data_IF_422345347913
#
_entry.id   IF_422345347913
#
_cell.length_a   1.000
_cell.length_b   1.000
_cell.length_c   1.000
_cell.angle_alpha   90.00
_cell.angle_beta   90.00
_cell.angle_gamma   90.00
#
_symmetry.space_group_name_H-M   'P 1'
#
loop_
_entity.id
_entity.type
_entity.pdbx_description
1 polymer ?
#
# COMPACT_ATOMS: atom_id res chain seq x y z
N UNK A 1 34.71 8.07 -7.62
CA UNK A 1 33.88 8.70 -7.75
C UNK A 1 33.74 9.79 -6.52
N UNK A 2 34.00 10.86 -6.57
CA UNK A 2 33.67 12.21 -5.39
C UNK A 2 32.46 12.57 -5.51
N UNK A 3 32.09 13.42 -4.83
CA UNK A 3 30.83 14.26 -4.63
C UNK A 3 29.70 13.95 -5.04
N UNK A 4 29.07 12.50 -4.38
CA UNK A 4 27.57 11.99 -5.08
C UNK A 4 26.31 12.05 -4.22
N UNK A 5 26.94 13.32 -3.27
CA UNK A 5 25.54 13.82 -2.42
C UNK A 5 25.09 14.58 -3.01
N UNK A 6 23.20 13.97 -3.38
CA UNK A 6 22.39 14.28 -4.64
C UNK A 6 21.65 14.95 -2.79
N UNK A 7 21.42 16.66 -3.38
CA UNK A 7 20.24 17.45 -2.61
C UNK A 7 19.35 17.69 -3.21
N UNK A 8 18.13 17.78 -2.32
CA UNK A 8 17.13 18.57 -3.08
C UNK A 8 16.21 19.20 -1.84
N UNK A 9 15.39 20.08 -2.58
CA UNK A 9 14.46 20.96 -1.42
C UNK A 9 13.21 21.36 -2.51
N UNK A 10 11.98 21.21 -0.87
CA UNK A 10 10.75 21.86 -1.88
C UNK A 10 10.10 22.80 -0.99
N UNK A 11 9.19 23.63 -1.70
CA UNK A 11 7.77 24.13 -0.97
C UNK A 11 6.90 23.42 -1.58
N UNK A 12 5.00 23.36 -0.72
CA UNK A 12 4.34 23.12 -1.66
C UNK A 12 3.24 24.18 -0.56
N UNK A 13 2.04 24.26 -1.09
CA UNK A 13 0.74 24.48 -0.60
C UNK A 13 -0.53 24.10 -1.16
N UNK A 14 -0.88 23.72 -1.09
CA UNK A 14 -2.18 22.66 -2.20
C UNK A 14 -3.24 22.78 -1.08
N UNK A 15 -4.62 23.02 -1.84
CA UNK A 15 -5.75 22.70 -1.17
C UNK A 15 -6.74 21.47 -1.27
N UNK A 16 -7.04 20.91 -0.78
CA UNK A 16 -7.90 19.28 -0.91
C UNK A 16 -8.93 19.48 -0.22
N UNK A 17 -10.05 18.92 -1.21
CA UNK A 17 -11.60 18.76 -0.55
C UNK A 17 -11.86 17.46 -0.55
N UNK A 18 -12.79 17.28 0.63
CA UNK A 18 -13.23 15.75 0.85
C UNK A 18 -14.49 16.47 1.76
N UNK A 19 -15.64 15.18 1.04
CA UNK A 19 -17.15 15.46 1.71
C UNK A 19 -16.67 13.93 2.69
N UNK A 20 -16.89 14.08 3.88
CA UNK A 20 -17.14 13.55 4.80
C UNK A 20 -19.02 13.28 5.13
N UNK A 21 -19.05 11.94 5.14
CA UNK A 21 -20.08 11.27 6.30
C UNK A 21 -21.02 12.02 7.06
N UNK A 22 -20.00 12.27 8.10
CA UNK A 22 -20.21 13.03 9.54
C UNK A 22 -20.27 14.59 9.63
N UNK A 23 -19.13 15.01 8.51
CA UNK A 23 -19.31 16.48 8.71
C UNK A 23 -19.16 17.34 7.28
N UNK A 24 -19.77 16.66 6.52
CA UNK A 24 -20.46 17.25 5.24
C UNK A 24 -18.55 17.56 4.54
N UNK A 25 -18.77 18.75 3.73
CA UNK A 25 -17.58 19.34 3.16
C UNK A 25 -16.26 19.96 3.96
N UNK A 26 -15.24 18.96 3.86
CA UNK A 26 -13.89 19.59 4.74
C UNK A 26 -13.04 20.19 3.50
N UNK A 27 -12.30 20.94 4.01
CA UNK A 27 -11.06 21.69 3.63
C UNK A 27 -9.68 21.40 3.91
N UNK A 28 -8.81 20.82 3.58
CA UNK A 28 -7.31 20.88 4.07
C UNK A 28 -6.66 21.79 3.65
N UNK A 29 -6.01 22.43 3.86
CA UNK A 29 -5.28 23.41 3.21
C UNK A 29 -3.17 22.71 3.71
N UNK A 30 -2.49 21.99 3.40
CA UNK A 30 -1.81 21.41 3.43
C UNK A 30 -0.59 22.46 3.03
N UNK A 31 0.35 22.84 3.69
CA UNK A 31 1.47 23.68 2.93
C UNK A 31 3.26 22.67 3.86
N UNK A 32 4.26 23.05 3.03
CA UNK A 32 5.21 22.70 3.82
C UNK A 32 6.61 23.02 3.10
N UNK A 33 7.39 22.86 3.86
CA UNK A 33 9.01 22.82 3.13
C UNK A 33 9.51 21.17 3.30
N UNK A 34 10.28 20.83 2.42
CA UNK A 34 10.99 19.89 2.76
C UNK A 34 12.38 19.65 1.73
N UNK A 35 13.49 18.74 2.80
CA UNK A 35 14.85 18.64 2.36
C UNK A 35 15.17 17.46 2.16
N UNK A 36 15.59 16.97 1.05
CA UNK A 36 15.93 15.84 0.70
C UNK A 36 17.76 15.71 0.09
N UNK A 37 18.39 14.46 0.97
CA UNK A 37 19.21 13.90 0.68
C UNK A 37 19.33 12.57 0.29
N UNK A 38 20.16 12.27 -0.78
CA UNK A 38 20.38 11.30 -1.07
C UNK A 38 22.21 11.10 -1.48
N UNK A 39 22.79 9.67 -0.80
CA UNK A 39 24.41 9.90 -0.94
C UNK A 39 24.45 7.99 -1.46
N UNK A 40 24.35 7.68 -2.60
CA UNK A 40 24.88 6.52 -3.31
C UNK A 40 26.30 5.98 -2.98
N UNK A 41 26.63 5.06 -2.33
CA UNK A 41 27.85 4.10 -1.87
C UNK A 41 28.03 3.34 -3.20
N UNK A 42 27.51 3.21 -3.96
CA UNK A 42 27.82 2.27 -4.91
C UNK A 42 26.60 2.52 -6.43
N UNK A 43 26.47 1.77 -7.25
CA UNK A 43 25.63 1.98 -8.16
C UNK A 43 24.15 1.36 -8.04
N UNK A 44 24.13 0.55 -7.31
CA UNK A 44 22.97 -0.41 -6.81
C UNK A 44 22.79 -0.15 -5.08
N UNK A 45 23.91 0.81 -4.26
CA UNK A 45 23.15 0.93 -2.48
C UNK A 45 23.20 2.72 -2.90
N UNK A 46 21.86 2.96 -2.10
CA UNK A 46 22.42 4.28 -1.42
C UNK A 46 21.19 4.65 -0.20
N UNK A 47 21.73 5.41 0.81
CA UNK A 47 21.27 5.91 1.53
C UNK A 47 19.96 7.32 1.15
N UNK A 48 19.21 7.57 1.56
CA UNK A 48 18.16 8.61 1.67
C UNK A 48 17.77 8.98 3.09
N UNK A 49 17.66 10.04 2.58
CA UNK A 49 16.98 10.46 3.92
C UNK A 49 16.42 12.17 3.53
N UNK A 50 15.32 12.60 4.83
CA UNK A 50 14.57 13.64 4.07
C UNK A 50 14.30 14.13 5.53
N UNK A 51 13.36 15.31 5.18
CA UNK A 51 13.54 16.37 6.19
C UNK A 51 11.67 17.09 6.16
N UNK A 52 10.59 16.83 6.53
CA UNK A 52 9.69 17.66 5.79
C UNK A 52 9.11 18.49 7.05
N UNK A 53 8.80 19.91 6.90
CA UNK A 53 8.01 20.47 7.93
C UNK A 53 6.86 20.40 7.54
N UNK A 54 5.57 20.51 7.79
CA UNK A 54 4.67 20.48 7.07
C UNK A 54 3.54 21.21 8.45
N UNK A 55 2.34 21.98 7.52
CA UNK A 55 1.56 22.61 8.59
C UNK A 55 -0.33 21.95 7.58
N UNK A 56 -1.00 21.66 8.95
CA UNK A 56 -2.63 21.58 7.83
C UNK A 56 -3.48 21.73 8.22
N UNK A 57 -3.94 22.87 7.46
CA UNK A 57 -4.99 23.75 8.46
C UNK A 57 -6.53 23.17 7.65
N UNK A 58 -7.56 22.89 8.53
CA UNK A 58 -8.18 21.81 8.39
C UNK A 58 -10.01 22.90 8.56
N UNK A 59 -10.37 22.87 7.69
CA UNK A 59 -11.61 23.67 7.75
C UNK A 59 -13.49 22.94 7.57
N UNK A 60 -14.00 22.86 8.46
CA UNK A 60 -15.21 22.53 7.99
C UNK A 60 -16.27 23.09 7.64
N UNK A 61 -16.81 23.18 6.55
CA UNK A 61 -17.46 23.98 5.71
C UNK A 61 -18.84 24.26 5.72
N UNK A 62 -19.24 22.83 5.82
CA UNK A 62 -21.13 23.08 6.54
C UNK A 62 -21.00 22.68 8.14
N UNK A 63 -20.18 22.93 9.03
CA UNK A 63 -20.73 23.16 10.18
C UNK A 63 -20.41 24.81 10.74
N UNK A 64 -21.37 25.12 11.76
CA UNK A 64 -21.04 26.03 12.85
C UNK A 64 -19.76 25.88 13.77
N UNK A 65 -19.25 27.12 13.84
CA UNK A 65 -17.75 27.13 14.23
C UNK A 65 -17.45 26.23 15.88
N UNK A 66 -18.63 26.98 16.26
CA UNK A 66 -19.06 26.29 17.50
C UNK A 66 -18.98 25.40 18.02
N UNK A 67 -19.64 24.55 17.10
CA UNK A 67 -20.45 23.12 16.97
C UNK A 67 -19.08 22.60 16.68
N UNK A 68 -17.88 22.28 15.99
CA UNK A 68 -17.15 22.25 15.42
C UNK A 68 -15.97 22.65 16.88
N UNK A 69 -15.73 23.80 17.56
CA UNK A 69 -15.15 23.32 18.40
C UNK A 69 -15.76 22.34 19.79
N UNK A 70 -16.95 22.05 20.11
CA UNK A 70 -17.11 21.16 20.63
C UNK A 70 -16.37 20.10 20.60
N UNK A 71 -17.31 19.46 19.42
CA UNK A 71 -16.69 18.25 18.94
C UNK A 71 -15.40 17.97 18.79
N UNK A 72 -14.55 18.83 18.27
CA UNK A 72 -13.20 18.67 18.75
C UNK A 72 -12.71 18.74 19.93
N UNK A 73 -13.35 19.48 21.20
CA UNK A 73 -12.72 18.98 22.08
C UNK A 73 -13.10 17.93 23.40
N UNK A 74 -14.30 17.16 22.18
CA UNK A 74 -14.61 15.92 22.70
C UNK A 74 -14.01 14.54 22.03
N UNK A 75 -13.33 15.03 20.57
CA UNK A 75 -12.16 14.11 20.31
C UNK A 75 -13.57 13.53 19.40
N UNK A 76 -14.60 14.31 18.38
CA UNK A 76 -15.50 13.50 17.67
C UNK A 76 -15.04 13.87 16.08
N UNK A 77 -13.79 15.07 16.30
CA UNK A 77 -13.48 16.07 14.85
C UNK A 77 -11.89 15.97 14.70
N UNK A 78 -11.13 16.12 13.89
CA UNK A 78 -10.05 16.48 14.06
C UNK A 78 -9.60 17.90 14.34
N UNK A 79 -8.58 18.52 15.15
CA UNK A 79 -8.09 20.01 15.41
C UNK A 79 -7.98 20.47 14.32
N UNK A 80 -8.37 21.84 13.67
CA UNK A 80 -8.38 22.77 12.84
C UNK A 80 -6.58 22.43 12.13
N UNK A 81 -6.00 22.86 13.45
CA UNK A 81 -4.29 23.41 13.67
C UNK A 81 -3.42 22.38 13.25
N UNK A 82 -2.86 21.65 12.85
CA UNK A 82 -1.64 21.11 12.96
C UNK A 82 -0.53 21.30 12.19
N UNK A 83 0.74 20.84 13.31
CA UNK A 83 1.91 21.24 12.49
C UNK A 83 2.99 19.52 12.84
N UNK A 84 3.75 19.40 12.03
CA UNK A 84 4.36 18.33 11.92
C UNK A 84 5.96 18.51 11.49
N UNK A 85 6.62 17.40 12.04
CA UNK A 85 8.48 17.23 11.39
C UNK A 85 7.69 15.97 10.96
N UNK A 86 8.53 15.40 9.74
CA UNK A 86 8.34 14.55 9.40
C UNK A 86 10.06 14.18 8.99
N UNK A 87 10.80 13.28 10.04
CA UNK A 87 12.15 12.68 9.58
C UNK A 87 11.87 11.41 8.96
N UNK A 88 12.38 10.66 7.64
CA UNK A 88 12.87 9.70 6.94
C UNK A 88 14.08 9.68 6.78
N UNK A 89 14.32 8.19 6.93
CA UNK A 89 15.99 7.53 6.29
C UNK A 89 15.65 6.21 5.61
N UNK A 90 16.30 6.11 4.65
CA UNK A 90 16.28 5.04 4.20
C UNK A 90 17.22 4.29 2.91
N UNK A 91 17.53 2.92 3.66
CA UNK A 91 18.58 2.37 3.03
C UNK A 91 18.19 1.58 1.75
N UNK A 92 18.74 1.27 0.76
CA UNK A 92 17.88 0.68 -0.24
C UNK A 92 19.21 -0.34 -1.53
N UNK A 93 19.45 -1.22 -1.79
CA UNK A 93 19.72 -2.08 -2.41
C UNK A 93 19.06 -2.50 -3.98
N UNK A 94 19.38 -1.86 -4.87
CA UNK A 94 18.53 -2.37 -6.21
C UNK A 94 19.46 -2.82 -7.35
N UNK A 95 19.22 -3.84 -7.55
CA UNK A 95 19.85 -4.82 -9.00
C UNK A 95 19.18 -5.11 -10.05
N UNK A 96 17.87 -4.67 -9.98
CA UNK A 96 16.65 -4.79 -10.83
C UNK A 96 17.02 -4.69 -12.31
N UNK A 97 16.56 -5.85 -12.77
CA UNK A 97 16.70 -5.19 -14.56
C UNK A 97 14.93 -5.73 -15.16
N UNK A 98 15.39 -4.31 -15.38
CA UNK A 98 13.95 -4.17 -16.16
C UNK A 98 13.73 -4.42 -17.63
N UNK A 99 12.30 -5.60 -18.09
CA UNK A 99 11.61 -5.72 -19.24
C UNK A 99 10.55 -4.80 -19.46
N UNK A 100 9.55 -4.79 -20.31
CA UNK A 100 8.58 -3.94 -20.99
C UNK A 100 7.23 -3.92 -20.40
N UNK A 101 7.02 -5.07 -19.36
CA UNK A 101 6.34 -5.01 -18.20
C UNK A 101 6.53 -4.82 -17.28
N UNK A 102 7.73 -4.91 -16.53
CA UNK A 102 8.29 -4.90 -15.26
C UNK A 102 9.40 -5.47 -15.23
N UNK A 103 10.18 -6.02 -13.99
CA UNK A 103 11.04 -6.85 -13.75
C UNK A 103 11.26 -7.70 -13.97
N UNK A 104 12.46 -8.06 -14.26
CA UNK A 104 12.92 -9.86 -15.15
C UNK A 104 13.67 -10.69 -14.67
N UNK A 105 14.39 -9.62 -13.78
CA UNK A 105 15.87 -10.55 -13.20
C UNK A 105 16.33 -9.00 -11.97
N UNK A 106 17.09 -10.16 -10.86
CA UNK A 106 17.56 -9.13 -10.19
C UNK A 106 16.89 -9.26 -8.86
N UNK A 107 17.30 -8.68 -8.04
CA UNK A 107 16.90 -7.96 -6.74
C UNK A 107 16.89 -6.82 -6.28
N UNK A 108 15.93 -6.39 -5.74
CA UNK A 108 16.07 -4.87 -4.84
C UNK A 108 15.14 -5.31 -3.02
N UNK A 109 15.87 -4.48 -1.97
CA UNK A 109 15.49 -4.58 -1.09
C UNK A 109 15.36 -3.35 0.14
N UNK A 110 14.96 -2.57 0.39
CA UNK A 110 14.99 -1.66 1.00
C UNK A 110 14.37 -2.07 2.69
N UNK A 111 15.16 -0.64 3.18
CA UNK A 111 14.82 -0.81 4.92
C UNK A 111 15.42 1.15 5.49
N UNK A 112 13.58 1.36 5.40
CA UNK A 112 13.32 2.64 5.96
C UNK A 112 12.78 2.90 7.39
N UNK A 113 13.16 3.75 7.72
CA UNK A 113 12.82 4.38 9.50
C UNK A 113 12.13 5.53 9.23
N UNK A 114 10.77 6.30 9.34
CA UNK A 114 10.23 7.47 9.20
C UNK A 114 9.71 7.60 10.62
N UNK A 115 10.08 8.94 11.12
CA UNK A 115 9.78 9.81 12.38
C UNK A 115 9.06 10.71 12.79
N UNK A 116 7.72 11.38 13.45
CA UNK A 116 7.55 12.18 14.07
C UNK A 116 7.47 12.25 15.45
N UNK A 117 8.19 13.46 15.77
CA UNK A 117 8.07 13.95 16.91
C UNK A 117 6.76 14.67 17.51
N UNK A 118 6.38 14.90 18.47
CA UNK A 118 5.07 15.36 19.50
C UNK A 118 5.60 17.09 19.32
N UNK A 119 4.85 17.82 18.37
CA UNK A 119 5.13 19.44 18.04
C UNK A 119 4.08 19.90 19.17
N UNK A 120 4.12 20.68 20.03
CA UNK A 120 2.75 21.53 20.59
C UNK A 120 1.60 20.32 21.04
N UNK A 121 0.18 20.60 21.49
CA UNK A 121 -0.43 20.08 21.56
C UNK A 121 -1.38 19.13 20.93
N UNK A 122 -1.30 19.45 19.47
CA UNK A 122 -1.92 18.54 18.45
C UNK A 122 -0.92 17.61 17.66
N UNK A 123 0.77 17.72 17.92
CA UNK A 123 1.56 17.26 16.65
C UNK A 123 1.20 15.81 16.97
N UNK A 124 1.16 15.20 15.73
CA UNK A 124 1.46 13.34 15.83
C UNK A 124 2.87 13.15 16.35
N UNK A 125 2.83 12.05 16.86
CA UNK A 125 4.07 11.52 17.35
C UNK A 125 4.45 9.82 17.38
N UNK A 126 4.99 9.59 16.04
CA UNK A 126 4.88 8.15 15.82
C UNK A 126 6.35 8.00 15.13
N UNK A 127 7.06 6.41 15.67
CA UNK A 127 8.20 5.82 14.64
C UNK A 127 7.88 4.45 13.98
N UNK A 128 8.40 4.42 12.90
CA UNK A 128 7.49 3.46 11.78
C UNK A 128 8.85 3.04 10.89
N UNK A 129 9.19 1.44 11.52
CA UNK A 129 10.00 0.65 10.55
C UNK A 129 9.16 0.14 9.83
N UNK A 130 9.68 0.17 8.22
CA UNK A 130 9.04 -1.29 7.15
C UNK A 130 10.69 -1.22 6.24
N UNK A 131 10.30 -2.91 5.76
CA UNK A 131 11.42 -3.20 5.04
C UNK A 131 10.39 -3.80 3.82
N UNK A 132 10.87 -3.76 2.76
CA UNK A 132 10.38 -4.21 1.27
C UNK A 132 11.60 -5.29 0.25
N UNK A 133 11.31 -6.55 -0.03
CA UNK A 133 12.24 -7.18 -0.41
C UNK A 133 11.83 -8.21 -1.60
N UNK A 134 12.06 -7.77 -2.89
CA UNK A 134 11.93 -8.44 -4.19
C UNK A 134 13.39 -9.30 -4.94
N UNK A 135 12.59 -10.31 -5.52
CA UNK A 135 13.77 -10.75 -6.13
C UNK A 135 12.43 -11.64 -7.28
N UNK A 136 13.22 -11.45 -8.42
CA UNK A 136 12.98 -12.14 -10.19
C UNK A 136 14.07 -12.83 -10.69
N UNK A 137 13.13 -14.39 -10.82
CA UNK A 137 14.23 -14.68 -11.15
C UNK A 137 14.09 -15.66 -13.05
N UNK A 138 14.34 -15.20 -13.72
CA UNK A 138 14.75 -15.01 -15.43
C UNK A 138 14.09 -16.55 -15.35
N UNK A 139 13.40 -17.57 -15.41
CA UNK A 139 13.45 -18.90 -15.57
C UNK A 139 14.28 -19.54 -17.00
N UNK A 140 13.41 -18.62 -18.44
CA UNK A 140 13.55 -18.86 -20.01
C UNK A 140 13.68 -17.60 -20.06
N UNK A 141 13.57 -17.61 -21.29
CA UNK A 141 13.74 -16.36 -22.10
C UNK A 141 12.68 -15.13 -21.74
N UNK A 142 11.09 -15.55 -21.68
CA UNK A 142 10.61 -14.65 -21.66
C UNK A 142 9.49 -15.55 -20.07
N UNK A 143 10.08 -16.62 -19.20
CA UNK A 143 9.44 -16.56 -18.15
C UNK A 143 9.96 -16.30 -16.83
N UNK A 144 9.26 -15.81 -15.61
CA UNK A 144 9.71 -14.81 -15.02
C UNK A 144 9.36 -15.25 -13.41
N UNK A 145 9.80 -15.92 -12.63
CA UNK A 145 9.71 -16.11 -11.39
C UNK A 145 9.68 -14.72 -10.67
N UNK A 146 8.34 -14.23 -9.74
CA UNK A 146 8.58 -13.09 -8.81
C UNK A 146 8.16 -13.17 -8.06
N UNK A 147 9.37 -13.03 -6.49
CA UNK A 147 8.72 -13.18 -5.08
C UNK A 147 8.94 -11.39 -4.05
N UNK A 148 7.81 -11.24 -3.39
CA UNK A 148 7.87 -9.93 -2.50
C UNK A 148 7.50 -10.36 -1.52
N UNK A 149 7.81 -9.47 -0.66
CA UNK A 149 7.85 -9.76 0.91
C UNK A 149 7.82 -8.47 1.27
N UNK A 150 6.85 -8.00 2.23
CA UNK A 150 6.68 -6.40 2.61
C UNK A 150 6.64 -6.35 3.75
N UNK A 151 6.72 -5.53 4.80
CA UNK A 151 6.19 -5.40 5.91
C UNK A 151 6.77 -4.14 6.83
N UNK A 152 5.68 -3.78 7.97
CA UNK A 152 6.26 -2.45 8.81
C UNK A 152 5.14 -2.71 10.55
N UNK A 153 6.05 -1.72 10.70
CA UNK A 153 5.85 -1.93 12.67
C UNK A 153 6.11 -0.48 12.50
N UNK A 154 4.45 0.44 13.49
CA UNK A 154 4.73 2.02 13.77
C UNK A 154 4.40 1.95 15.43
N UNK A 155 5.20 2.44 16.25
CA UNK A 155 4.85 2.92 17.50
C UNK A 155 4.80 4.16 17.81
N UNK A 156 5.05 4.17 19.17
CA UNK A 156 4.15 6.16 19.14
C UNK A 156 2.61 6.52 19.66
N UNK A 157 2.62 7.91 20.65
CA UNK A 157 1.25 7.78 20.86
C UNK A 157 0.12 7.83 19.91
N UNK A 158 0.74 7.97 18.47
CA UNK A 158 -0.30 8.34 17.09
C UNK A 158 0.23 7.36 16.41
N UNK A 159 0.66 5.67 16.55
CA UNK A 159 1.36 5.40 15.46
C UNK A 159 0.40 5.18 14.46
N UNK A 160 1.29 5.16 12.96
CA UNK A 160 0.83 4.79 11.40
C UNK A 160 0.08 3.61 11.46
N UNK A 161 -1.34 3.74 10.39
CA UNK A 161 -1.99 2.67 10.16
C UNK A 161 -1.60 2.28 8.98
N UNK A 162 -1.15 1.27 8.44
CA UNK A 162 -1.22 0.81 7.06
C UNK A 162 -2.21 -0.30 7.28
N UNK A 163 -2.60 0.39 5.47
CA UNK A 163 -3.63 -0.01 5.02
C UNK A 163 -3.52 -0.88 3.60
N UNK A 164 -3.99 -2.29 4.15
CA UNK A 164 -3.72 -3.75 2.68
C UNK A 164 -4.86 -3.29 1.90
N UNK A 165 -4.94 -3.42 0.64
CA UNK A 165 -6.14 -3.78 -0.39
C UNK A 165 -5.91 -3.57 -1.56
N UNK A 166 -6.17 -3.77 -2.81
CA UNK A 166 -6.21 -3.42 -3.65
C UNK A 166 -5.05 -3.27 -4.50
N UNK A 167 -4.29 -2.48 -5.61
CA UNK A 167 -3.24 -2.53 -6.38
C UNK A 167 -2.95 -1.09 -6.59
N UNK A 168 -2.06 -0.54 -7.17
CA UNK A 168 -1.61 0.98 -7.69
C UNK A 168 -2.31 1.38 -8.74
N UNK A 169 -2.70 2.32 -8.64
CA UNK A 169 -3.35 3.15 -9.89
C UNK A 169 -4.66 2.34 -10.31
N UNK A 170 -5.12 1.47 -9.44
CA UNK A 170 -6.80 0.85 -9.49
C UNK A 170 -7.75 1.67 -9.98
N UNK A 171 -8.16 1.39 -11.29
CA UNK A 171 -9.69 2.30 -11.85
C UNK A 171 -10.87 2.20 -11.31
N UNK A 172 -11.53 1.04 -11.08
CA UNK A 172 -11.84 0.70 -10.17
C UNK A 172 -12.41 -0.47 -9.31
N UNK A 173 -11.73 1.27 -8.68
CA UNK A 173 -11.42 0.55 -7.10
C UNK A 173 -12.59 0.66 -6.46
N UNK A 174 -12.94 -0.47 -4.92
CA UNK A 174 -13.91 -0.66 -3.74
C UNK A 174 -12.94 -0.60 -2.48
N UNK A 175 -13.77 0.12 -1.84
CA UNK A 175 -13.31 0.92 -0.30
C UNK A 175 -13.94 -0.79 0.66
N UNK A 176 -13.74 -0.95 1.54
CA UNK A 176 -13.98 -1.51 2.74
C UNK A 176 -14.69 -0.38 4.00
N UNK A 177 -15.69 -0.30 3.78
CA UNK A 177 -16.47 0.57 4.62
C UNK A 177 -16.29 2.35 4.13
N UNK A 178 -16.03 2.34 3.11
CA UNK A 178 -16.06 3.64 2.28
C UNK A 178 -14.53 4.44 2.54
N UNK A 179 -14.62 5.67 2.25
CA UNK A 179 -13.95 6.64 1.83
C UNK A 179 -13.31 7.24 3.72
N UNK A 180 -11.82 7.04 4.08
CA UNK A 180 -11.82 7.34 5.24
C UNK A 180 -11.38 8.86 5.43
N UNK A 181 -12.41 10.08 5.65
CA UNK A 181 -11.60 11.47 5.44
C UNK A 181 -11.74 12.22 6.49
N UNK A 182 -12.43 11.54 7.85
CA UNK A 182 -12.38 12.23 8.98
C UNK A 182 -11.04 12.53 9.55
N UNK A 183 -10.38 11.76 10.24
CA UNK A 183 -9.28 11.80 10.78
C UNK A 183 -8.07 12.65 9.54
N UNK A 184 -6.94 13.24 10.22
CA UNK A 184 -6.20 13.80 9.09
C UNK A 184 -5.19 12.68 9.16
N UNK A 185 -5.04 12.17 10.17
CA UNK A 185 -4.04 10.98 10.77
C UNK A 185 -4.10 9.65 9.54
N UNK A 186 -5.31 9.44 9.03
CA UNK A 186 -5.42 8.40 8.07
C UNK A 186 -5.26 9.18 6.60
N UNK A 187 -5.53 10.51 6.47
CA UNK A 187 -5.51 10.99 5.22
C UNK A 187 -3.49 11.42 4.88
N UNK A 188 -2.70 11.39 6.06
CA UNK A 188 -1.36 12.66 5.74
C UNK A 188 -0.29 11.13 6.21
N UNK A 189 -0.97 10.52 6.95
CA UNK A 189 0.13 9.66 7.83
C UNK A 189 0.23 8.04 7.77
N UNK A 190 -1.27 7.74 7.74
CA UNK A 190 -0.69 6.29 6.92
C UNK A 190 -0.45 5.84 5.34
N UNK A 191 -0.19 4.28 5.46
CA UNK A 191 0.52 3.74 4.63
C UNK A 191 -0.43 3.06 3.60
N UNK A 192 -0.74 3.18 2.14
CA UNK A 192 -1.19 1.94 1.71
C UNK A 192 0.23 1.04 0.78
N UNK A 193 -0.29 0.09 1.23
CA UNK A 193 0.52 -1.40 1.20
C UNK A 193 -0.11 -2.10 0.13
N UNK A 194 0.73 -2.18 -1.01
CA UNK A 194 -0.29 -2.47 -2.14
C UNK A 194 0.97 -3.43 -3.14
N UNK A 195 0.64 -4.85 -4.33
CA UNK A 195 -0.52 -5.33 -4.17
C UNK A 195 -1.22 -6.07 -3.02
N UNK A 196 -2.61 -6.29 -2.99
CA UNK A 196 -3.58 -7.57 -2.33
C UNK A 196 -4.33 -7.60 -3.37
N UNK A 197 -4.14 -7.95 -4.25
CA UNK A 197 -5.45 -8.53 -5.48
C UNK A 197 -6.19 -9.31 -4.54
N UNK A 198 -7.65 -8.68 -5.10
CA UNK A 198 -8.53 -9.33 -4.34
C UNK A 198 -9.36 -8.70 -3.10
N UNK A 199 -8.90 -7.78 -2.33
CA UNK A 199 -9.01 -7.08 -1.60
C UNK A 199 -9.53 -6.06 -2.18
N UNK A 200 -10.36 -5.18 -1.21
CA UNK A 200 -10.91 -3.55 -1.50
C UNK A 200 -9.94 -3.10 -0.74
N UNK A 201 -9.86 -1.65 -1.04
CA UNK A 201 -8.98 -0.76 0.09
C UNK A 201 -9.14 -0.71 1.07
N UNK A 202 -8.64 -0.65 2.31
CA UNK A 202 -8.63 -1.27 3.83
C UNK A 202 -9.53 -2.25 4.22
N UNK A 203 -9.60 -3.71 3.18
CA UNK A 203 -9.87 -4.74 3.37
C UNK A 203 -8.78 -5.04 4.83
N UNK A 204 -7.84 -4.82 5.19
CA UNK A 204 -6.87 -5.41 6.21
C UNK A 204 -6.52 -3.71 6.82
N UNK A 205 -6.39 -3.54 8.15
CA UNK A 205 -5.79 -2.29 8.90
C UNK A 205 -5.09 -2.93 10.08
N UNK A 206 -3.88 -1.89 10.14
CA UNK A 206 -3.26 -2.26 11.63
C UNK A 206 -2.03 -1.11 11.54
N UNK A 207 -1.39 -1.16 12.83
CA UNK A 207 0.00 -0.70 13.03
C UNK A 207 1.11 -1.32 12.73
N UNK A 208 0.82 -2.77 12.37
CA UNK A 208 1.73 -3.53 12.10
C UNK A 208 1.03 -4.58 11.19
N UNK A 209 2.11 -4.79 9.75
CA UNK A 209 1.86 -5.52 8.98
C UNK A 209 2.72 -6.63 8.05
N UNK A 210 2.31 -7.33 7.54
CA UNK A 210 3.34 -8.20 6.63
C UNK A 210 2.48 -8.93 5.23
N UNK A 211 3.39 -8.65 4.42
CA UNK A 211 2.66 -9.19 2.65
C UNK A 211 3.37 -9.80 2.44
N UNK A 212 2.56 -10.99 1.14
CA UNK A 212 3.91 -11.73 0.67
C UNK A 212 2.86 -12.04 -1.12
N UNK A 213 4.01 -11.62 -2.21
CA UNK A 213 3.31 -11.79 -3.62
C UNK A 213 4.42 -12.43 -4.15
N UNK A 214 3.68 -13.64 -4.80
CA UNK A 214 4.47 -14.88 -5.59
C UNK A 214 3.73 -14.37 -6.56
N UNK A 215 4.13 -14.51 -8.11
CA UNK A 215 3.86 -14.13 -9.19
C UNK A 215 5.19 -15.18 -9.89
N UNK A 216 4.04 -15.67 -11.19
CA UNK A 216 4.63 -16.01 -12.49
C UNK A 216 4.49 -15.27 -13.60
N UNK A 217 5.09 -14.78 -14.56
CA UNK A 217 5.26 -14.33 -15.57
C UNK A 217 5.56 -14.81 -16.90
N UNK A 218 4.65 -15.18 -17.76
CA UNK A 218 5.08 -15.78 -18.88
C UNK A 218 3.99 -15.01 -20.32
N UNK A 219 4.51 -14.95 -21.62
CA UNK A 219 4.29 -14.37 -22.97
C UNK A 219 2.99 -15.43 -22.91
N UNK A 220 1.82 -14.99 -22.84
CA UNK A 220 0.71 -14.94 -23.21
C UNK A 220 -0.23 -14.80 -24.34
N UNK A 221 0.02 -13.69 -24.96
CA UNK A 221 0.04 -13.98 -26.92
C UNK A 221 1.02 -12.97 -26.89
N UNK A 222 1.61 -13.06 -28.26
CA UNK A 222 2.79 -12.85 -28.91
C UNK A 222 2.39 -11.27 -29.79
N UNK A 223 1.15 -12.02 -30.33
CA UNK A 223 0.62 -11.09 -31.59
C UNK A 223 -1.06 -11.32 -31.38
N UNK A 224 -1.53 -10.60 -31.50
CA UNK A 224 -3.31 -9.80 -31.65
C UNK A 224 -3.25 -9.30 -32.57
N UNK A 225 -3.99 -9.71 -33.82
CA UNK A 225 -4.41 -8.72 -35.24
C UNK A 225 -5.67 -8.77 -35.16
N UNK A 226 -6.79 -7.66 -35.22
CA UNK A 226 -8.21 -7.58 -35.46
C UNK A 226 -8.32 -6.70 -35.99
N UNK A 227 -9.75 -7.08 -37.28
CA UNK A 227 -9.27 -5.92 -38.27
C UNK A 227 -10.73 -5.24 -37.79
N UNK A 228 -11.91 -5.38 -36.88
CA UNK A 228 -12.92 -4.86 -36.55
C UNK A 228 -13.15 -4.98 -34.95
N UNK A 229 -13.75 -4.03 -34.38
CA UNK A 229 -14.28 -2.88 -34.97
C UNK A 229 -14.08 -1.73 -35.52
N UNK A 230 -12.16 -1.88 -34.72
CA UNK A 230 -11.24 -1.22 -35.53
C UNK A 230 -9.68 -1.75 -35.90
N UNK A 231 -9.36 -1.41 -36.98
CA UNK A 231 -7.96 -2.47 -36.62
C UNK A 231 -7.18 -2.42 -35.66
N UNK A 232 -6.92 -3.60 -35.12
CA UNK A 232 -5.82 -3.36 -33.40
C UNK A 232 -5.00 -4.46 -33.72
N UNK A 233 -3.25 -3.79 -33.87
CA UNK A 233 -2.84 -4.85 -33.60
C UNK A 233 -1.60 -4.63 -31.72
N UNK A 234 -2.37 -5.74 -31.25
CA UNK A 234 -1.21 -6.00 -29.80
C UNK A 234 -0.06 -6.85 -30.44
N UNK A 235 0.66 -6.50 -29.38
CA UNK A 235 2.07 -7.49 -29.56
C UNK A 235 2.42 -7.62 -27.91
N UNK A 236 3.03 -8.85 -27.81
CA UNK A 236 3.70 -9.09 -26.58
C UNK A 236 2.66 -9.33 -25.43
N UNK A 237 1.32 -9.34 -25.05
CA UNK A 237 0.92 -9.30 -23.82
C UNK A 237 0.97 -10.11 -22.89
N UNK A 238 1.66 -10.00 -21.87
CA UNK A 238 1.78 -10.83 -21.14
C UNK A 238 1.18 -11.52 -19.74
N UNK A 239 1.03 -12.71 -19.35
CA UNK A 239 0.09 -13.45 -18.36
C UNK A 239 0.50 -13.19 -17.44
N UNK A 240 0.26 -12.92 -15.94
CA UNK A 240 0.67 -13.43 -14.95
C UNK A 240 -0.39 -14.46 -14.29
N UNK A 241 0.31 -15.86 -13.50
CA UNK A 241 -0.45 -16.00 -12.46
C UNK A 241 0.08 -15.84 -11.04
N UNK A 242 -0.96 -15.40 -9.65
CA UNK A 242 0.07 -15.04 -8.52
C UNK A 242 -1.31 -15.57 -7.57
N UNK A 243 -0.20 -15.48 -6.34
CA UNK A 243 -0.91 -15.36 -5.10
C UNK A 243 -0.72 -14.70 -3.97
N UNK A 244 -1.44 -13.74 -3.56
CA UNK A 244 -1.33 -12.29 -2.69
C UNK A 244 -1.68 -12.77 -1.31
N UNK A 245 -0.75 -12.86 -0.17
CA UNK A 245 -1.08 -13.01 1.05
C UNK A 245 -0.79 -11.68 1.92
N UNK A 246 -1.92 -11.23 2.75
CA UNK A 246 -1.64 -9.96 3.54
C UNK A 246 -2.01 -10.60 5.04
N UNK A 247 -1.46 -9.77 6.23
CA UNK A 247 -1.89 -9.57 7.57
C UNK A 247 -1.14 -8.64 8.13
N UNK A 248 -2.13 -7.83 8.68
CA UNK A 248 -2.05 -6.73 9.38
C UNK A 248 -3.09 -6.35 10.68
N UNK A 249 -2.38 -5.87 11.77
CA UNK A 249 -3.19 -6.20 13.47
C UNK A 249 -2.34 -4.47 13.88
N UNK A 250 -3.16 -4.62 14.96
CA UNK A 250 -2.90 -3.79 16.12
C UNK A 250 -2.37 -3.95 17.09
N UNK A 251 -0.98 -2.85 18.39
CA UNK A 251 -0.60 -3.45 18.80
C UNK A 251 -0.64 -4.15 20.71
N UNK A 252 -2.08 -3.37 20.88
CA UNK A 252 -3.17 -4.14 21.40
C UNK A 252 -3.28 -5.74 21.44
N UNK A 253 -3.26 -6.02 20.28
CA UNK A 253 -3.88 -7.34 19.58
C UNK A 253 -2.93 -8.29 19.56
N UNK A 254 -3.37 -9.43 20.88
CA UNK A 254 -2.20 -10.62 20.33
C UNK A 254 -2.45 -11.64 18.98
N UNK A 255 -1.06 -11.82 18.86
CA UNK A 255 -0.81 -12.75 17.75
C UNK A 255 -0.75 -14.09 17.85
N UNK A 256 -1.53 -15.10 17.13
CA UNK A 256 -1.23 -16.43 17.05
C UNK A 256 -1.52 -17.33 15.83
N UNK A 257 -0.29 -17.87 15.75
CA UNK A 257 0.31 -18.81 14.32
C UNK A 257 -1.34 -19.70 14.35
N UNK A 258 -1.79 -20.32 15.08
CA UNK A 258 -2.63 -21.42 14.78
C UNK A 258 -3.95 -21.79 15.86
N UNK A 259 -4.78 -21.55 15.86
CA UNK A 259 -5.95 -22.42 16.93
C UNK A 259 -6.81 -23.22 16.27
N UNK A 260 -7.23 -24.65 16.88
CA UNK A 260 -8.31 -25.17 16.38
C UNK A 260 -9.33 -25.18 16.48
N UNK A 261 -9.83 -24.34 17.52
CA UNK A 261 -10.99 -23.84 17.94
C UNK A 261 -11.60 -22.27 18.34
N UNK A 262 -11.31 -22.12 16.81
CA UNK A 262 -11.01 -20.50 16.65
C UNK A 262 -12.78 -19.84 16.69
N UNK A 263 -13.45 -20.49 16.70
CA UNK A 263 -15.05 -19.96 16.51
C UNK A 263 -15.27 -18.68 17.78
N UNK A 264 -14.62 -19.03 18.82
CA UNK A 264 -15.00 -18.08 20.21
C UNK A 264 -13.40 -17.05 20.35
N UNK A 265 -12.50 -16.55 19.43
CA UNK A 265 -11.25 -15.87 19.50
C UNK A 265 -12.03 -14.30 20.42
N UNK A 266 -11.65 -13.82 21.20
CA UNK A 266 -11.71 -12.52 21.46
C UNK A 266 -11.76 -11.57 20.89
N UNK A 267 -11.95 -10.67 20.67
CA UNK A 267 -11.89 -9.21 19.56
C UNK A 267 -10.21 -8.99 19.97
N UNK A 268 -9.69 -8.74 20.91
CA UNK A 268 -7.92 -8.32 21.05
C UNK A 268 -7.20 -9.95 20.50
N UNK A 269 -7.81 -11.10 19.96
CA UNK A 269 -6.95 -11.88 19.37
C UNK A 269 -6.70 -12.12 17.75
N UNK A 270 -6.22 -12.27 17.09
CA UNK A 270 -5.41 -12.44 15.69
C UNK A 270 -5.30 -13.89 16.08
N UNK A 271 -5.74 -14.59 15.02
CA UNK A 271 -5.14 -15.74 14.86
C UNK A 271 -5.22 -16.11 12.88
N UNK A 272 -3.91 -16.34 12.37
CA UNK A 272 -3.41 -16.47 11.29
C UNK A 272 -4.41 -17.86 10.58
N UNK A 273 -4.08 -19.03 11.51
CA UNK A 273 -4.61 -20.38 10.73
C UNK A 273 -5.79 -20.86 11.59
N UNK A 274 -6.63 -21.80 11.36
CA UNK A 274 -7.32 -22.34 11.93
C UNK A 274 -7.78 -23.95 11.42
N UNK A 275 -8.32 -24.84 11.64
CA UNK A 275 -8.83 -25.55 11.13
C UNK A 275 -10.14 -25.95 10.57
N UNK A 276 -9.46 -26.36 9.24
CA UNK A 276 -10.34 -26.34 8.06
C UNK A 276 -11.24 -27.63 7.93
N UNK A 277 -12.10 -28.31 7.96
CA UNK A 277 -13.42 -29.02 7.69
C UNK A 277 -12.48 -30.34 6.94
N UNK A 278 -11.75 -30.23 6.25
CA UNK A 278 -11.11 -31.46 6.33
C UNK A 278 -9.96 -32.23 6.46
N UNK A 279 -9.62 -31.65 8.58
CA UNK A 279 -8.49 -31.85 9.03
C UNK A 279 -7.21 -30.90 8.40
N UNK A 280 -6.99 -29.92 7.38
CA UNK A 280 -6.13 -29.13 7.12
C UNK A 280 -5.78 -28.25 8.01
N UNK A 281 -5.47 -27.32 6.90
CA UNK A 281 -5.60 -25.71 8.06
C UNK A 281 -6.37 -24.95 6.97
N UNK A 282 -7.26 -24.07 7.48
CA UNK A 282 -7.46 -22.38 6.01
C UNK A 282 -6.47 -20.98 6.83
N UNK A 283 -7.19 -20.12 6.18
CA UNK A 283 -7.16 -19.01 7.02
C UNK A 283 -8.00 -18.22 7.80
N UNK A 284 -8.01 -17.52 8.54
CA UNK A 284 -8.27 -16.71 9.70
C UNK A 284 -8.21 -14.94 9.57
N UNK A 285 -7.90 -14.56 9.88
CA UNK A 285 -7.34 -13.84 9.76
C UNK A 285 -6.29 -12.95 8.75
N UNK A 286 -5.66 -13.47 8.07
CA UNK A 286 -5.21 -13.57 6.98
C UNK A 286 -5.77 -13.67 5.84
N UNK A 287 -5.43 -12.47 5.12
CA UNK A 287 -6.01 -12.23 3.47
C UNK A 287 -5.26 -13.29 2.79
N UNK A 288 -5.82 -14.04 1.57
CA UNK A 288 -5.37 -14.15 0.72
C UNK A 288 -5.96 -14.33 -0.69
N UNK A 289 -5.63 -14.01 -1.81
CA UNK A 289 -5.80 -14.12 -3.14
C UNK A 289 -5.39 -14.92 -4.16
N UNK A 290 -5.88 -15.68 -4.60
CA UNK A 290 -4.67 -16.60 -6.01
C UNK A 290 -5.43 -15.62 -7.04
N UNK A 291 -4.90 -15.65 -8.32
CA UNK A 291 -5.48 -14.80 -9.98
C UNK A 291 -4.46 -14.94 -11.38
N UNK A 292 -5.18 -14.90 -12.09
CA UNK A 292 -5.04 -14.78 -13.48
C UNK A 292 -4.49 -12.63 -13.92
N UNK A 293 -3.92 -12.32 -14.45
CA UNK A 293 -3.46 -11.52 -14.96
C UNK A 293 -3.26 -11.30 -16.10
N UNK A 294 -3.19 -10.01 -17.09
CA UNK A 294 -3.41 -9.33 -18.40
C UNK A 294 -2.72 -8.46 -18.39
N UNK A 295 -1.01 -8.23 -18.62
CA UNK A 295 -0.23 -7.20 -18.94
C UNK A 295 -0.13 -6.38 -20.43
N UNK A 296 -0.92 -5.50 -20.50
CA UNK A 296 -0.87 -4.99 -22.56
C UNK A 296 -0.12 -3.45 -22.43
N UNK A 297 0.76 -3.82 -23.08
CA UNK A 297 1.74 -2.78 -23.79
C UNK A 297 0.86 -1.68 -24.62
N UNK A 298 0.20 -0.84 -24.12
CA UNK A 298 -0.57 0.09 -25.21
C UNK A 298 0.10 1.08 -25.98
N UNK A 299 1.77 1.05 -25.94
CA UNK A 299 2.24 2.17 -26.32
C UNK A 299 3.08 3.33 -25.19
N UNK A 300 1.86 4.10 -25.04
CA UNK A 300 2.53 5.48 -23.86
C UNK A 300 2.00 4.94 -22.72
N UNK A 301 0.99 3.72 -22.21
CA UNK A 301 0.59 3.22 -20.87
C UNK A 301 0.41 1.86 -20.96
N UNK A 302 0.50 1.25 -19.88
CA UNK A 302 0.54 0.12 -19.50
C UNK A 302 -0.85 -0.33 -18.99
N UNK A 303 -0.96 -1.47 -19.29
CA UNK A 303 -2.90 -1.99 -18.84
C UNK A 303 -2.53 -3.17 -18.45
N UNK A 304 -2.90 -3.63 -16.83
CA UNK A 304 -3.05 -4.48 -16.15
C UNK A 304 -4.85 -4.48 -15.66
N UNK A 305 -5.18 -5.80 -16.16
CA UNK A 305 -6.53 -6.61 -15.88
C UNK A 305 -5.89 -7.81 -15.15
N UNK A 306 -6.36 -8.17 -13.84
CA UNK A 306 -6.19 -9.01 -12.74
C UNK A 306 -7.44 -9.35 -12.38
N UNK A 307 -7.81 -10.67 -12.66
CA UNK A 307 -8.54 -11.59 -12.28
C UNK A 307 -8.73 -12.24 -11.28
N UNK A 308 -8.83 -12.26 -9.40
CA UNK A 308 -8.69 -12.28 -8.63
C UNK A 308 -9.38 -12.91 -7.58
N UNK A 309 -9.60 -14.41 -7.18
CA UNK A 309 -10.13 -14.53 -6.11
C UNK A 309 -9.43 -14.72 -4.75
N UNK A 310 -10.46 -14.34 -3.84
CA UNK A 310 -10.12 -14.33 -2.45
C UNK A 310 -10.48 -15.78 -1.91
N UNK A 311 -9.25 -16.53 -1.15
CA UNK A 311 -9.06 -17.49 -0.77
C UNK A 311 -8.90 -17.60 0.54
N UNK A 312 -9.30 -18.72 1.74
CA UNK A 312 -8.51 -19.29 2.63
C UNK A 312 -8.09 -20.08 2.77
N UNK A 313 -7.07 -21.21 1.49
CA UNK A 313 -6.62 -22.13 1.41
C UNK A 313 -7.27 -23.41 1.44
N UNK A 314 -8.73 -23.31 1.79
CA UNK A 314 -9.40 -24.67 1.96
C UNK A 314 -10.41 -24.36 0.73
N UNK A 315 -10.89 -23.41 0.28
CA UNK A 315 -11.98 -22.81 -0.51
C UNK A 315 -11.87 -21.68 -0.73
N UNK A 316 -12.08 -21.25 -2.16
CA UNK A 316 -12.19 -20.21 -3.17
C UNK A 316 -13.37 -19.47 -3.07
N UNK A 317 -13.57 -18.56 -2.92
CA UNK A 317 -14.46 -17.75 -3.65
C UNK A 317 -15.08 -17.72 -4.63
N UNK A 318 -16.06 -18.05 -4.89
CA UNK A 318 -17.16 -17.97 -6.69
C UNK A 318 -17.03 -17.07 -7.23
N UNK A 319 -17.01 -15.82 -5.90
CA UNK A 319 -17.06 -14.27 -6.61
C UNK A 319 -15.37 -13.67 -6.89
N UNK A 320 -15.65 -13.38 -8.45
CA UNK A 320 -14.44 -12.92 -9.11
C UNK A 320 -14.21 -11.22 -8.94
N UNK A 321 -13.05 -10.50 -8.48
CA UNK A 321 -12.93 -9.41 -8.08
C UNK A 321 -11.95 -9.74 -9.34
N UNK A 322 -12.14 -8.16 -10.64
CA UNK A 322 -11.43 -7.56 -11.43
C UNK A 322 -11.06 -6.27 -11.31
N UNK A 323 -9.74 -6.53 -11.58
CA UNK A 323 -9.17 -5.09 -10.94
C UNK A 323 -8.07 -4.34 -12.63
N UNK A 324 -8.67 -3.59 -12.79
CA UNK A 324 -8.32 -2.30 -13.51
C UNK A 324 -7.11 -1.47 -13.52
N UNK A 325 -6.26 -1.54 -13.70
CA UNK A 325 -5.08 -0.86 -13.22
C UNK A 325 -3.83 -0.24 -14.50
N UNK A 326 -3.21 0.83 -14.37
CA UNK A 326 -2.33 0.92 -15.29
C UNK A 326 -0.94 0.98 -14.50
N UNK A 327 0.10 1.11 -15.00
CA UNK A 327 1.86 1.11 -15.12
C UNK A 327 2.23 -0.60 -14.26
N UNK A 328 3.36 -0.11 -14.69
CA UNK A 328 4.03 -1.35 -14.95
C UNK A 328 3.92 -2.70 -13.03
N UNK A 329 4.33 -3.47 -13.51
CA UNK A 329 4.22 -4.33 -12.44
C UNK A 329 5.73 -4.26 -11.00
N UNK A 330 5.47 -4.89 -9.93
CA UNK A 330 6.25 -4.11 -8.92
C UNK A 330 7.46 -4.95 -9.08
#
# INVERSE_FOLDING_TARGET
LKNRLDLGGGIYHNAYFFLSQSAGWIRDRNYGVSLLASNPFDRYTRLSGGLSLMGINRNYMDLPDDYVDWMVARGYLAPRDRFFVLGNLTYTKDTTVWGYTGPTNGGRWGVGVTSSPQLGKHGVEFSTLRGDWRRYFRVRQDYIFGLRTSGGVSYGKHPQKFFLGGTPNWINYSYNGGLRVDRIEEIYFSSFEMPLRGASYYALEGNRFVMTNIEFRFPFVRYLQAGFPLPLFLSNIGGALFLDTGFAWDREENVRFYNSDSEDDPADQKTLFTRAPNGLFKTQDVFAGIGFGLRMNLGFLLLRIDFAWPTNFYSTSKDMTILWSLGADY
#
